data_IF_029809779391
#
_entry.id   IF_029809779391
#
_cell.length_a   1.000
_cell.length_b   1.000
_cell.length_c   1.000
_cell.angle_alpha   90.00
_cell.angle_beta   90.00
_cell.angle_gamma   90.00
#
_symmetry.space_group_name_H-M   'P 1'
#
loop_
_entity.id
_entity.type
_entity.pdbx_description
1 polymer ?
#
# COMPACT_ATOMS: atom_id res chain seq x y z
N UNK A 1 -5.53 -25.67 -21.22
CA UNK A 1 -4.70 -25.04 -20.56
C UNK A 1 -4.43 -25.19 -19.06
N UNK A 2 -3.38 -25.22 -18.64
CA UNK A 2 -2.77 -25.30 -16.72
C UNK A 2 -2.81 -23.90 -16.78
N UNK A 3 -3.80 -23.34 -15.87
CA UNK A 3 -3.64 -21.81 -15.77
C UNK A 3 -2.65 -22.03 -14.25
N UNK A 4 -1.52 -21.53 -14.74
CA UNK A 4 -0.46 -21.44 -13.38
C UNK A 4 -0.99 -20.19 -12.59
N UNK A 5 -2.14 -20.42 -12.15
CA UNK A 5 -1.99 -19.20 -11.03
C UNK A 5 -1.08 -19.43 -10.59
N UNK A 6 0.40 -18.04 -10.79
CA UNK A 6 1.21 -17.70 -9.62
C UNK A 6 0.44 -17.66 -8.56
N UNK A 7 1.50 -17.82 -7.57
CA UNK A 7 1.26 -18.04 -6.17
C UNK A 7 0.58 -16.92 -5.46
N UNK A 8 -0.54 -17.69 -4.84
CA UNK A 8 -1.69 -16.93 -4.61
C UNK A 8 -0.95 -15.73 -3.29
N UNK A 9 -0.54 -14.93 -3.67
CA UNK A 9 -0.32 -13.99 -2.76
C UNK A 9 -1.32 -13.44 -1.83
N UNK A 10 -1.51 -14.21 -0.71
CA UNK A 10 -2.65 -13.99 0.43
C UNK A 10 -1.76 -12.89 0.99
N UNK A 11 -1.58 -11.84 0.44
CA UNK A 11 -0.75 -10.56 1.15
C UNK A 11 -2.49 -9.79 0.28
N UNK A 12 -3.54 -9.48 0.96
CA UNK A 12 -4.82 -8.51 1.21
C UNK A 12 -4.04 -7.51 0.78
N UNK A 13 -2.57 -6.83 0.68
CA UNK A 13 -2.47 -5.62 0.72
C UNK A 13 -1.04 -5.53 0.33
N UNK A 14 -0.92 -4.37 -0.72
CA UNK A 14 0.95 -3.95 -1.27
C UNK A 14 0.97 -2.75 -1.58
N UNK A 15 2.17 -2.51 -1.44
CA UNK A 15 3.33 -1.03 -1.48
C UNK A 15 3.14 -0.57 -2.89
N UNK A 16 2.28 0.85 -3.51
CA UNK A 16 2.22 1.36 -4.79
C UNK A 16 3.77 2.08 -4.83
N UNK A 17 3.91 3.04 -3.95
CA UNK A 17 4.73 3.72 -3.98
C UNK A 17 5.37 4.51 -2.77
N UNK A 18 6.60 4.77 -2.74
CA UNK A 18 7.53 5.57 -1.14
C UNK A 18 7.98 7.05 -1.66
N UNK A 19 7.42 7.97 -1.11
CA UNK A 19 7.91 9.30 -1.20
C UNK A 19 8.34 10.08 0.18
N UNK A 20 9.04 10.54 0.11
CA UNK A 20 9.73 11.82 1.43
C UNK A 20 8.95 13.02 1.07
N UNK A 21 7.81 13.06 0.07
CA UNK A 21 7.35 14.42 -0.56
C UNK A 21 5.78 14.30 -0.16
N UNK A 22 5.25 15.14 0.80
CA UNK A 22 3.77 14.67 0.83
C UNK A 22 3.19 14.51 -0.62
N UNK A 23 3.55 16.20 -1.47
CA UNK A 23 2.74 16.62 -2.20
C UNK A 23 3.39 15.30 -3.75
N UNK A 24 3.82 14.68 -3.66
CA UNK A 24 4.24 13.16 -4.68
C UNK A 24 3.55 12.59 -4.41
N UNK A 25 3.51 12.13 -2.97
CA UNK A 25 2.66 10.83 -2.53
C UNK A 25 1.00 11.17 -2.76
N UNK A 26 0.87 12.25 -2.38
CA UNK A 26 -1.04 12.76 -2.54
C UNK A 26 -1.30 12.40 -3.97
N UNK A 27 -0.12 12.92 -5.45
CA UNK A 27 -0.38 12.74 -6.73
C UNK A 27 -0.55 11.02 -7.28
N UNK A 28 0.67 10.60 -6.17
CA UNK A 28 0.53 9.61 -6.40
C UNK A 28 -0.87 8.34 -5.86
N UNK A 29 -1.04 8.64 -4.90
CA UNK A 29 -2.02 8.12 -4.23
C UNK A 29 -3.72 8.57 -5.25
N UNK A 30 -3.76 9.53 -5.88
CA UNK A 30 -4.47 9.85 -7.23
C UNK A 30 -4.55 9.16 -8.29
N UNK A 31 -2.86 8.63 -8.37
CA UNK A 31 -3.22 7.96 -9.82
C UNK A 31 -3.55 6.60 -9.41
N UNK A 32 -2.87 5.79 -8.17
CA UNK A 32 -3.12 4.48 -7.57
C UNK A 32 -4.93 4.07 -7.76
N UNK A 33 -5.19 5.43 -6.79
CA UNK A 33 -7.16 5.46 -6.90
C UNK A 33 -8.04 5.06 -8.19
N UNK A 34 -7.24 5.87 -9.26
CA UNK A 34 -7.92 5.25 -10.36
C UNK A 34 -7.30 4.34 -11.19
N UNK A 35 -5.90 4.11 -11.11
CA UNK A 35 -5.66 2.87 -11.85
C UNK A 35 -6.61 1.11 -11.46
N UNK A 36 -6.61 1.19 -9.65
CA UNK A 36 -7.64 0.26 -8.73
C UNK A 36 -8.21 0.88 -8.42
N UNK A 37 -9.75 1.13 -8.85
CA UNK A 37 -11.29 2.10 -7.94
C UNK A 37 -11.60 0.70 -7.76
N UNK A 38 -11.12 -0.64 -7.86
CA UNK A 38 -12.40 -1.44 -6.68
C UNK A 38 -11.18 -2.24 -5.62
N UNK A 39 -9.94 -1.52 -5.36
CA UNK A 39 -9.16 -1.40 -4.63
C UNK A 39 -9.57 -0.62 -3.33
N UNK A 40 -9.09 -0.31 -1.91
CA UNK A 40 -9.15 0.38 -0.82
C UNK A 40 -7.26 0.67 -1.32
N UNK A 41 -7.36 2.38 -1.44
CA UNK A 41 -6.11 2.78 -1.49
C UNK A 41 -5.81 4.01 -0.52
N UNK A 42 -4.73 3.60 0.42
CA UNK A 42 -4.75 4.32 1.85
C UNK A 42 -3.36 5.40 1.47
N UNK A 43 -3.05 6.08 1.71
CA UNK A 43 -1.73 6.95 2.19
C UNK A 43 -1.32 7.10 3.85
N UNK A 44 -0.11 6.75 4.13
CA UNK A 44 0.39 6.86 5.22
C UNK A 44 1.32 7.60 5.61
N UNK A 45 1.68 7.69 6.74
CA UNK A 45 2.74 8.73 7.25
C UNK A 45 4.19 7.66 8.12
N UNK A 46 4.98 7.52 7.13
CA UNK A 46 5.79 6.98 8.36
C UNK A 46 6.22 7.72 9.40
N UNK A 47 6.19 8.55 9.63
CA UNK A 47 6.31 9.61 11.09
C UNK A 47 5.11 9.31 12.01
N UNK A 48 4.24 9.09 11.87
CA UNK A 48 2.87 8.52 12.86
C UNK A 48 3.23 6.38 13.11
N UNK A 49 3.59 7.05 14.00
CA UNK A 49 3.95 5.13 14.65
C UNK A 49 2.80 3.99 14.03
N UNK A 50 1.32 4.37 14.32
CA UNK A 50 0.46 3.78 14.07
C UNK A 50 0.78 3.47 12.50
N UNK A 51 0.58 4.14 11.49
CA UNK A 51 0.77 4.21 10.08
C UNK A 51 1.88 3.22 9.63
N UNK A 52 3.08 3.58 10.87
CA UNK A 52 4.04 2.99 10.28
C UNK A 52 4.39 1.62 10.54
N UNK A 53 3.68 1.45 11.48
CA UNK A 53 3.50 -0.01 12.11
C UNK A 53 2.29 -0.50 11.02
N UNK A 54 1.22 0.24 10.46
CA UNK A 54 0.91 -0.66 9.38
C UNK A 54 1.26 -0.78 7.96
N UNK A 55 2.22 -0.15 7.77
CA UNK A 55 3.13 -0.05 6.60
C UNK A 55 4.13 -1.04 6.51
N UNK A 56 4.64 -1.61 7.91
CA UNK A 56 5.84 -3.03 8.03
C UNK A 56 5.03 -4.02 7.96
N UNK A 57 3.73 -3.88 8.34
CA UNK A 57 2.87 -5.32 8.56
C UNK A 57 2.73 -5.73 7.21
N UNK A 58 2.56 -4.76 6.14
CA UNK A 58 2.22 -5.28 4.89
C UNK A 58 3.32 -5.26 4.19
N UNK A 59 4.18 -4.48 4.51
CA UNK A 59 6.09 -4.89 3.74
C UNK A 59 7.08 -4.53 4.68
N UNK A 60 7.42 -5.38 5.34
CA UNK A 60 8.53 -5.90 6.70
C UNK A 60 9.68 -4.74 6.23
N UNK A 61 10.21 -4.56 5.05
CA UNK A 61 11.39 -3.97 4.26
C UNK A 61 11.12 -2.35 4.96
N UNK A 62 9.91 -2.03 4.92
CA UNK A 62 9.70 -0.52 5.28
C UNK A 62 10.19 -0.32 6.89
N UNK A 63 10.43 -1.31 7.34
CA UNK A 63 10.89 -0.88 8.78
C UNK A 63 12.24 -0.12 8.99
N UNK A 64 12.68 -0.11 8.02
CA UNK A 64 14.43 0.61 8.01
C UNK A 64 14.03 2.03 7.53
N UNK A 65 12.76 2.71 7.30
CA UNK A 65 11.98 3.68 6.65
C UNK A 65 11.62 4.50 8.41
N UNK A 66 12.01 5.47 8.31
CA UNK A 66 11.19 6.72 9.73
C UNK A 66 10.62 7.28 9.37
N UNK A 67 10.46 8.28 8.35
CA UNK A 67 9.43 9.47 7.72
C UNK A 67 9.57 9.12 6.32
N UNK A 68 8.48 9.64 5.91
CA UNK A 68 7.74 9.72 4.66
C UNK A 68 6.74 9.20 4.54
N UNK A 69 6.07 9.04 3.11
CA UNK A 69 4.81 8.60 2.79
C UNK A 69 4.69 7.36 2.22
N UNK A 70 3.65 6.45 2.35
CA UNK A 70 3.87 5.38 1.31
C UNK A 70 2.58 4.99 1.24
N UNK A 71 2.30 4.62 -0.31
CA UNK A 71 0.86 4.46 -0.66
C UNK A 71 0.17 3.13 -0.59
N UNK A 72 -0.12 2.27 -0.02
CA UNK A 72 -0.56 1.06 -0.33
C UNK A 72 -2.29 0.77 -0.89
N UNK A 73 -1.96 -0.45 -1.54
CA UNK A 73 -3.51 -1.02 -2.35
C UNK A 73 -3.55 -1.91 -1.84
N UNK A 74 -5.23 -2.35 -0.63
CA UNK A 74 -5.39 -3.38 0.08
C UNK A 74 -6.91 -3.70 -0.89
N UNK A 75 -6.83 -5.02 -0.48
CA UNK A 75 -7.88 -5.97 -1.26
C UNK A 75 -9.18 -5.49 -0.14
N UNK A 76 -10.53 -4.88 -0.79
CA UNK A 76 -11.38 -4.43 0.05
C UNK A 76 -11.48 -5.48 1.21
N UNK A 77 -12.35 -5.12 2.45
CA UNK A 77 -12.60 -6.33 3.42
C UNK A 77 -13.76 -6.71 2.11
N UNK A 78 -14.22 -7.92 2.06
CA UNK A 78 -15.50 -8.51 1.56
C UNK A 78 -16.58 -8.43 2.31
N UNK A 79 -17.50 -7.64 2.46
CA UNK A 79 -18.98 -7.40 3.20
C UNK A 79 -19.37 -8.66 2.49
N UNK A 80 -19.58 -9.69 3.64
CA UNK A 80 -20.49 -10.92 3.18
C UNK A 80 -22.03 -10.40 3.18
#
# INVERSE_FOLDING_TARGET
>A
MKSVFGSIILQSAGVFSISNEKKKAEEDFKIASTIYPDFKISLLDLSSIDDRLKAIDIDPDLADLNNGFVVIIEVPDDIN
#
